data_IF_842260784433
#
_entry.id   IF_842260784433
#
_cell.length_a   1.000
_cell.length_b   1.000
_cell.length_c   1.000
_cell.angle_alpha   90.00
_cell.angle_beta   90.00
_cell.angle_gamma   90.00
#
_symmetry.space_group_name_H-M   'P 1'
#
loop_
_entity.id
_entity.type
_entity.pdbx_description
1 polymer ?
#
# COMPACT_ATOMS: atom_id res chain seq x y z
N UNK A 1 28.60 13.12 19.14
CA UNK A 1 28.81 14.54 18.51
C UNK A 1 28.46 14.37 17.22
N UNK A 2 27.53 14.42 16.22
CA UNK A 2 27.66 14.29 15.01
C UNK A 2 28.09 15.52 14.30
N UNK A 3 29.49 15.45 13.19
CA UNK A 3 30.74 16.57 13.22
C UNK A 3 29.87 17.37 12.02
N UNK A 4 30.01 18.65 12.11
CA UNK A 4 29.19 19.21 11.07
C UNK A 4 29.56 19.27 9.66
N UNK A 5 30.69 18.48 9.46
CA UNK A 5 31.02 17.97 8.28
C UNK A 5 29.83 17.32 7.49
N UNK A 6 29.12 16.34 8.23
CA UNK A 6 28.21 15.61 7.22
C UNK A 6 27.41 16.30 7.02
N UNK A 7 26.81 16.94 7.55
CA UNK A 7 25.62 17.78 6.68
C UNK A 7 25.52 18.67 5.28
N UNK A 8 27.03 18.96 4.58
CA UNK A 8 26.65 19.23 3.45
C UNK A 8 26.83 18.02 2.39
N UNK A 9 27.35 16.95 2.54
CA UNK A 9 26.88 16.13 1.84
C UNK A 9 26.02 15.28 1.50
N UNK A 10 25.06 15.57 3.01
CA UNK A 10 23.84 14.28 2.83
C UNK A 10 23.34 15.85 2.21
N UNK A 11 22.83 16.97 1.86
CA UNK A 11 22.24 17.51 0.86
C UNK A 11 22.22 17.34 -0.19
N UNK A 12 23.53 17.35 -0.48
CA UNK A 12 23.95 17.43 -2.11
C UNK A 12 23.29 16.07 -2.47
N UNK A 13 23.73 15.07 -1.75
CA UNK A 13 22.96 13.62 -2.08
C UNK A 13 21.61 13.55 -2.25
N UNK A 14 20.85 14.47 -1.44
CA UNK A 14 19.34 14.69 -1.56
C UNK A 14 18.88 15.66 -2.95
N UNK A 15 20.09 16.78 -3.56
CA UNK A 15 19.39 17.81 -4.41
C UNK A 15 20.07 17.07 -5.44
N UNK A 16 20.69 15.63 -5.66
CA UNK A 16 20.84 14.92 -6.86
C UNK A 16 19.80 14.23 -6.91
N UNK A 17 19.38 13.50 -5.86
CA UNK A 17 18.23 12.82 -5.69
C UNK A 17 16.67 13.18 -6.60
N UNK A 18 16.41 14.60 -6.05
CA UNK A 18 15.77 15.53 -6.04
C UNK A 18 15.70 15.86 -7.93
N UNK A 19 16.70 15.96 -8.49
CA UNK A 19 17.09 16.70 -9.54
C UNK A 19 16.94 15.29 -10.25
N UNK A 20 17.04 13.92 -10.52
CA UNK A 20 16.82 13.30 -10.39
C UNK A 20 15.33 12.32 -10.71
N UNK A 21 14.85 12.65 -9.61
CA UNK A 21 13.33 12.95 -10.08
C UNK A 21 12.28 13.58 -10.97
N UNK A 22 12.75 14.73 -11.26
CA UNK A 22 12.71 15.91 -11.77
C UNK A 22 12.43 15.49 -13.28
N UNK A 23 14.30 15.34 -13.42
CA UNK A 23 14.29 14.96 -15.00
C UNK A 23 13.21 13.26 -15.36
N UNK A 24 12.82 12.29 -14.57
CA UNK A 24 12.16 11.32 -14.92
C UNK A 24 10.29 11.47 -14.72
N UNK A 25 10.11 12.67 -13.97
CA UNK A 25 8.40 12.62 -13.70
C UNK A 25 7.96 12.52 -14.99
N UNK A 26 8.37 13.00 -16.38
CA UNK A 26 7.68 12.79 -17.27
C UNK A 26 7.56 11.19 -17.72
N UNK A 27 8.75 10.07 -17.80
CA UNK A 27 8.41 8.95 -18.05
C UNK A 27 7.84 7.88 -17.30
N UNK A 28 8.16 8.71 -15.78
CA UNK A 28 6.69 7.92 -14.46
C UNK A 28 5.78 8.30 -15.18
N UNK A 29 5.14 9.33 -15.60
CA UNK A 29 3.17 9.38 -15.73
C UNK A 29 3.14 8.75 -16.98
N UNK A 30 3.79 7.95 -18.02
CA UNK A 30 3.72 6.92 -19.11
C UNK A 30 4.12 5.96 -18.73
N UNK A 31 4.61 5.70 -17.63
CA UNK A 31 4.87 4.00 -17.45
C UNK A 31 3.43 3.35 -16.55
N UNK A 32 3.44 2.18 -17.98
CA UNK A 32 2.24 1.20 -17.53
C UNK A 32 2.19 0.36 -15.91
N UNK A 33 1.01 0.90 -14.92
CA UNK A 33 0.96 0.23 -13.79
C UNK A 33 0.56 -1.33 -13.83
N UNK A 34 0.31 -1.65 -14.89
CA UNK A 34 0.15 -2.90 -14.62
C UNK A 34 1.58 -4.04 -15.08
N UNK A 35 2.52 -3.25 -16.06
CA UNK A 35 3.70 -3.64 -16.29
C UNK A 35 4.97 -3.67 -15.50
N UNK A 36 4.29 -2.45 -14.69
CA UNK A 36 5.59 -2.28 -13.61
C UNK A 36 5.10 -2.97 -12.49
N UNK A 37 4.07 -3.34 -12.23
CA UNK A 37 3.46 -4.71 -11.18
C UNK A 37 3.65 -5.98 -11.40
N UNK A 38 3.28 -6.21 -12.85
CA UNK A 38 4.65 -7.72 -13.17
C UNK A 38 6.22 -7.41 -13.35
N UNK A 39 6.53 -6.44 -13.05
CA UNK A 39 7.95 -6.21 -13.06
C UNK A 39 8.19 -6.45 -12.00
N UNK A 40 7.93 -5.80 -10.93
CA UNK A 40 7.94 -5.97 -9.39
C UNK A 40 7.85 -7.52 -8.81
N UNK A 41 6.78 -8.42 -9.68
CA UNK A 41 6.75 -9.66 -8.94
C UNK A 41 8.00 -10.66 -9.70
N UNK A 42 8.51 -10.38 -11.02
CA UNK A 42 9.56 -10.65 -11.40
C UNK A 42 10.90 -10.50 -11.03
N UNK A 43 11.36 -9.00 -10.55
CA UNK A 43 12.29 -9.10 -9.48
C UNK A 43 11.82 -9.38 -7.84
N UNK A 44 10.70 -9.56 -7.42
CA UNK A 44 10.22 -10.61 -6.66
C UNK A 44 11.25 -11.60 -5.89
N UNK A 45 10.59 -12.31 -6.66
CA UNK A 45 10.89 -13.95 -6.73
C UNK A 45 12.05 -14.27 -6.60
N UNK A 46 13.74 -13.62 -7.03
CA UNK A 46 14.71 -13.98 -6.99
C UNK A 46 15.20 -13.48 -5.56
N UNK A 47 14.66 -12.59 -4.84
CA UNK A 47 15.05 -11.73 -3.25
C UNK A 47 14.44 -12.08 -2.37
N UNK A 48 13.26 -13.22 -2.52
CA UNK A 48 12.47 -13.08 -1.67
C UNK A 48 12.71 -14.11 -0.30
N UNK A 49 13.57 -15.31 -0.34
CA UNK A 49 14.09 -16.28 0.20
C UNK A 49 15.37 -15.27 1.30
N UNK A 50 16.08 -14.46 0.30
CA UNK A 50 17.07 -13.45 1.29
C UNK A 50 16.47 -12.14 2.39
N UNK A 51 15.24 -11.71 1.59
CA UNK A 51 14.80 -10.84 2.12
C UNK A 51 14.11 -11.73 3.41
N UNK A 52 13.19 -12.46 3.41
CA UNK A 52 12.56 -13.32 4.33
C UNK A 52 13.38 -13.82 5.86
N UNK A 53 14.51 -14.21 5.20
CA UNK A 53 16.00 -15.00 5.93
C UNK A 53 16.28 -13.60 7.11
N UNK A 54 16.72 -12.34 6.24
CA UNK A 54 17.59 -11.15 6.43
C UNK A 54 16.52 -10.54 7.72
N UNK A 55 15.05 -10.19 7.46
CA UNK A 55 14.04 -9.78 7.95
C UNK A 55 14.10 -10.64 9.50
N UNK A 56 13.91 -11.95 9.31
CA UNK A 56 14.36 -12.64 10.79
C UNK A 56 15.45 -12.94 11.66
N UNK A 57 16.39 -12.67 10.85
CA UNK A 57 17.86 -12.10 11.52
C UNK A 57 18.06 -11.05 12.17
N UNK A 58 17.36 -9.40 11.64
CA UNK A 58 17.31 -8.46 12.00
C UNK A 58 16.43 -8.52 13.17
N UNK A 59 15.47 -9.30 13.56
CA UNK A 59 14.72 -9.44 14.61
C UNK A 59 15.19 -10.27 15.64
N UNK A 60 16.23 -11.29 15.81
CA UNK A 60 16.82 -11.70 16.18
C UNK A 60 16.33 -13.11 16.48
N UNK A 61 15.43 -13.95 15.76
CA UNK A 61 14.93 -14.75 15.45
C UNK A 61 16.27 -15.68 15.22
N UNK A 62 16.28 -17.25 15.63
CA UNK A 62 16.80 -18.69 15.34
C UNK A 62 16.27 -19.18 13.54
N UNK A 63 16.73 -19.69 12.91
CA UNK A 63 16.41 -20.04 11.86
C UNK A 63 15.66 -20.95 11.77
N UNK A 64 15.75 -21.97 12.23
CA UNK A 64 14.92 -22.94 13.21
C UNK A 64 13.09 -22.39 13.75
N UNK A 65 13.45 -20.91 13.77
CA UNK A 65 12.05 -20.62 14.85
C UNK A 65 11.03 -21.09 14.42
N UNK A 66 9.87 -21.52 14.37
CA UNK A 66 8.39 -21.16 13.36
C UNK A 66 7.98 -19.72 13.69
N UNK A 67 8.61 -19.11 14.13
CA UNK A 67 8.05 -17.41 13.66
C UNK A 67 9.06 -17.25 12.76
N UNK A 68 10.11 -17.44 12.36
CA UNK A 68 10.83 -17.12 10.99
C UNK A 68 9.97 -17.41 9.79
N UNK A 69 8.55 -18.04 9.80
CA UNK A 69 7.63 -18.09 8.62
C UNK A 69 7.03 -17.10 8.54
N UNK A 70 6.47 -16.31 9.92
CA UNK A 70 6.25 -15.48 9.56
C UNK A 70 6.95 -13.93 8.78
N UNK A 71 7.99 -13.85 9.06
CA UNK A 71 8.81 -12.59 7.73
C UNK A 71 8.34 -13.46 6.22
N UNK A 72 7.93 -14.42 5.71
CA UNK A 72 7.31 -15.09 4.23
C UNK A 72 5.98 -14.55 4.42
N UNK A 73 5.47 -13.99 4.98
CA UNK A 73 3.97 -14.02 4.83
C UNK A 73 4.28 -12.48 5.03
N UNK A 74 4.30 -12.00 6.49
CA UNK A 74 4.42 -10.22 6.00
C UNK A 74 5.81 -9.82 5.00
N UNK A 75 6.70 -10.62 4.35
CA UNK A 75 7.32 -9.90 3.59
C UNK A 75 7.18 -9.93 2.03
N UNK A 76 7.62 -11.19 1.62
CA UNK A 76 7.17 -11.20 0.09
C UNK A 76 5.88 -11.66 -0.54
N UNK A 77 5.41 -12.84 0.31
CA UNK A 77 3.96 -12.85 0.42
C UNK A 77 2.78 -11.83 0.12
N UNK A 78 3.08 -10.59 1.01
CA UNK A 78 2.13 -10.19 0.89
C UNK A 78 2.95 -8.91 -0.29
N UNK A 79 3.41 -9.19 -0.58
CA UNK A 79 4.12 -7.64 -1.88
C UNK A 79 3.27 -8.65 -3.06
N UNK A 80 3.82 -10.01 -3.56
CA UNK A 80 3.06 -10.59 -4.40
C UNK A 80 1.51 -10.35 -4.25
N UNK A 81 1.29 -10.78 -3.30
CA UNK A 81 -0.31 -10.97 -3.24
C UNK A 81 -1.00 -9.59 -3.47
N UNK A 82 -0.48 -8.36 -2.86
CA UNK A 82 -0.89 -7.02 -3.07
C UNK A 82 -0.47 -7.05 -4.99
N UNK A 83 0.19 -7.03 -5.39
CA UNK A 83 0.63 -6.91 -7.07
C UNK A 83 -0.72 -7.94 -7.90
N UNK A 84 -1.03 -8.90 -7.22
CA UNK A 84 -1.81 -9.85 -8.33
C UNK A 84 -3.48 -8.90 -7.75
N UNK A 85 -3.66 -8.80 -6.63
CA UNK A 85 -4.96 -8.27 -6.25
C UNK A 85 -5.34 -6.77 -6.80
N UNK A 86 -4.37 -5.59 -7.00
CA UNK A 86 -4.13 -4.58 -7.85
C UNK A 86 -3.72 -4.89 -9.33
N UNK A 87 -3.53 -5.90 -10.03
CA UNK A 87 -3.43 -6.14 -11.55
C UNK A 87 -4.71 -6.49 -11.61
N UNK A 88 -5.50 -7.91 -11.08
CA UNK A 88 -6.85 -8.16 -11.32
C UNK A 88 -7.88 -6.98 -11.26
N UNK A 89 -7.77 -6.34 -10.05
CA UNK A 89 -8.67 -5.08 -9.87
C UNK A 89 -8.53 -4.17 -11.31
N UNK A 90 -7.29 -3.70 -11.93
CA UNK A 90 -6.66 -2.73 -12.52
C UNK A 90 -7.32 -3.09 -14.21
N UNK A 91 -7.27 -4.59 -14.17
CA UNK A 91 -7.51 -5.29 -15.35
C UNK A 91 -9.05 -4.94 -15.69
N UNK A 92 -10.25 -4.78 -14.68
CA UNK A 92 -11.63 -4.62 -14.42
C UNK A 92 -11.91 -3.45 -14.26
N UNK A 93 -10.95 -2.60 -14.61
CA UNK A 93 -11.02 -0.90 -14.34
C UNK A 93 -12.04 -0.67 -16.05
N UNK A 94 -11.32 -0.87 -16.63
CA UNK A 94 -11.76 -0.46 -17.83
C UNK A 94 -13.34 -1.14 -18.29
N UNK A 95 -14.40 -0.82 -18.77
CA UNK A 95 -15.63 -1.24 -18.52
C UNK A 95 -16.36 -1.00 -17.44
N UNK A 96 -16.41 -0.69 -16.26
CA UNK A 96 -16.78 -0.71 -14.41
C UNK A 96 -16.74 -2.49 -14.32
N UNK A 97 -15.85 -3.25 -14.64
CA UNK A 97 -15.84 -4.75 -14.33
C UNK A 97 -15.46 -5.17 -12.69
N UNK A 98 -15.06 -4.09 -12.18
CA UNK A 98 -14.23 -4.46 -11.25
C UNK A 98 -15.69 -3.97 -9.70
N UNK A 99 -16.80 -3.46 -10.31
CA UNK A 99 -18.23 -3.48 -9.65
C UNK A 99 -18.85 -4.52 -9.87
N UNK A 100 -18.64 -5.51 -10.67
CA UNK A 100 -19.52 -6.89 -11.01
C UNK A 100 -19.22 -7.81 -9.62
N UNK A 101 -20.65 -8.47 -9.15
CA UNK A 101 -20.65 -9.17 -8.33
C UNK A 101 -20.21 -8.38 -6.81
N UNK A 102 -19.64 -6.91 -6.21
CA UNK A 102 -19.66 -6.71 -5.26
C UNK A 102 -21.02 -6.57 -4.57
N UNK A 103 -19.98 -7.10 -3.21
CA UNK A 103 -21.33 -6.89 -2.15
C UNK A 103 -21.80 -5.47 -1.71
N UNK A 104 -22.86 -4.84 -1.75
CA UNK A 104 -23.08 -3.89 -1.43
C UNK A 104 -24.33 -3.73 -0.23
N UNK A 105 -24.08 -2.57 0.57
CA UNK A 105 -25.34 -2.89 1.63
C UNK A 105 -25.24 -1.15 1.81
N UNK A 106 -26.52 -1.00 2.45
CA UNK A 106 -26.64 0.64 2.68
C UNK A 106 -26.32 0.23 4.41
N UNK A 107 -26.27 1.40 5.03
CA UNK A 107 -26.02 1.67 6.32
C UNK A 107 -26.91 2.03 7.10
N UNK A 108 -27.84 2.25 8.01
CA UNK A 108 -28.71 2.97 8.72
C UNK A 108 -28.25 4.53 8.73
N UNK A 109 -27.40 4.71 8.88
CA UNK A 109 -27.23 6.08 8.17
C UNK A 109 -27.38 6.52 7.07
N UNK A 110 -27.66 5.93 6.55
CA UNK A 110 -28.04 6.52 4.43
C UNK A 110 -26.63 5.86 3.60
N UNK A 111 -25.54 6.12 4.14
CA UNK A 111 -24.48 5.52 3.35
C UNK A 111 -24.24 4.22 2.52
N UNK A 112 -24.11 4.11 1.78
CA UNK A 112 -23.50 3.01 1.22
C UNK A 112 -22.10 2.46 1.32
N UNK A 113 -22.17 0.86 1.96
CA UNK A 113 -20.83 0.42 2.23
C UNK A 113 -20.60 -0.93 1.30
N UNK A 114 -19.20 -0.70 0.85
CA UNK A 114 -19.09 -1.73 -0.29
C UNK A 114 -18.22 -2.78 0.51
N UNK A 115 -18.48 -3.89 0.59
CA UNK A 115 -17.20 -5.27 1.00
C UNK A 115 -16.60 -5.85 -0.28
N UNK A 116 -15.41 -4.76 0.23
CA UNK A 116 -13.86 -5.46 -0.44
C UNK A 116 -13.25 -6.40 -0.16
N UNK A 117 -13.06 -6.81 1.04
CA UNK A 117 -12.55 -8.07 1.07
C UNK A 117 -13.59 -9.40 2.01
N UNK A 118 -13.41 -10.54 2.18
CA UNK A 118 -12.62 -11.66 0.91
C UNK A 118 -13.08 -11.23 -0.62
N UNK A 119 -11.53 -11.12 -1.28
CA UNK A 119 -11.95 -11.29 -2.42
C UNK A 119 -11.60 -12.83 -3.72
N UNK A 120 -11.11 -13.20 -2.41
CA UNK A 120 -10.96 -14.69 -3.37
C UNK A 120 -10.99 -15.67 -2.53
N UNK A 121 -10.53 -17.14 -3.13
CA UNK A 121 -10.58 -18.10 -1.74
C UNK A 121 -9.29 -18.29 -0.99
N UNK A 122 -8.44 -17.83 -1.76
CA UNK A 122 -7.43 -17.14 -0.89
C UNK A 122 -7.61 -16.80 0.60
N UNK A 123 -8.15 -15.17 0.07
CA UNK A 123 -8.20 -14.41 1.34
C UNK A 123 -9.08 -14.92 2.30
N UNK A 124 -9.90 -15.70 2.41
CA UNK A 124 -10.79 -16.94 2.92
C UNK A 124 -10.67 -17.86 3.66
N UNK A 125 -9.41 -18.29 3.35
CA UNK A 125 -8.43 -19.46 3.65
C UNK A 125 -6.95 -18.78 4.72
N UNK A 126 -6.49 -17.40 3.93
CA UNK A 126 -5.43 -17.10 4.81
C UNK A 126 -6.02 -15.72 6.22
N UNK A 127 -6.99 -15.16 5.90
CA UNK A 127 -7.74 -14.21 6.62
C UNK A 127 -9.44 -14.79 7.02
N UNK A 128 -9.10 -15.66 7.66
CA UNK A 128 -10.38 -16.13 7.90
C UNK A 128 -11.03 -15.27 8.58
N UNK A 129 -12.37 -14.85 8.77
CA UNK A 129 -13.30 -14.00 9.92
C UNK A 129 -12.62 -12.59 9.71
N UNK A 130 -11.77 -11.96 8.60
CA UNK A 130 -11.98 -10.91 8.33
C UNK A 130 -12.64 -10.19 7.29
N UNK A 131 -13.60 -8.99 7.34
CA UNK A 131 -14.14 -8.46 6.28
C UNK A 131 -13.86 -6.94 6.28
N UNK A 132 -13.50 -6.74 4.95
CA UNK A 132 -13.33 -4.77 4.96
C UNK A 132 -14.34 -4.47 4.05
N UNK A 133 -14.77 -3.37 4.55
CA UNK A 133 -15.91 -2.27 4.03
C UNK A 133 -15.46 -1.13 3.85
N UNK A 134 -15.08 -0.65 2.52
CA UNK A 134 -15.01 0.88 2.56
C UNK A 134 -16.81 1.53 2.32
N UNK A 135 -16.76 2.48 3.24
CA UNK A 135 -17.66 3.30 3.31
C UNK A 135 -17.67 4.20 2.19
N UNK A 136 -18.80 4.63 1.49
CA UNK A 136 -18.74 5.51 0.77
C UNK A 136 -19.33 6.64 1.28
N UNK A 137 -18.83 8.28 0.20
CA UNK A 137 -19.09 9.38 1.07
C UNK A 137 -20.57 9.01 0.92
N UNK A 138 -21.47 10.20 2.27
CA UNK A 138 -22.27 10.71 1.58
C UNK A 138 -23.36 10.90 0.55
N UNK A 139 -24.29 10.47 -0.22
CA UNK A 139 -24.79 10.90 -1.51
C UNK A 139 -24.36 9.70 -2.49
N UNK A 140 -23.63 8.96 -2.63
CA UNK A 140 -23.09 8.14 -3.26
C UNK A 140 -24.08 6.43 -3.58
N UNK A 141 -24.86 6.52 -4.06
CA UNK A 141 -25.50 5.41 -4.34
C UNK A 141 -25.02 4.28 -5.10
N UNK A 142 -25.92 3.26 -4.91
CA UNK A 142 -26.04 2.24 -6.08
C UNK A 142 -25.28 2.39 -7.73
N UNK A 143 -26.67 3.84 -8.06
CA UNK A 143 -26.81 3.62 -9.25
C UNK A 143 -25.95 5.50 -10.16
N UNK A 144 -25.10 5.82 -9.18
CA UNK A 144 -24.08 6.28 -9.01
C UNK A 144 -22.32 5.98 -8.58
N UNK A 145 -22.36 4.67 -8.20
CA UNK A 145 -21.26 3.88 -7.75
C UNK A 145 -20.39 4.58 -9.13
N UNK A 146 -20.67 3.82 -10.02
CA UNK A 146 -19.68 3.71 -10.82
C UNK A 146 -19.63 5.16 -11.39
N UNK A 147 -19.58 6.53 -10.81
CA UNK A 147 -19.19 7.72 -11.79
C UNK A 147 -18.11 8.10 -10.75
N UNK A 148 -18.22 7.74 -9.18
CA UNK A 148 -17.33 7.71 -8.12
C UNK A 148 -15.98 6.94 -7.98
N UNK A 149 -15.81 5.64 -8.60
CA UNK A 149 -15.05 4.72 -8.29
C UNK A 149 -14.01 4.99 -9.68
N UNK A 150 -12.19 4.92 -9.41
CA UNK A 150 -11.63 4.62 -10.39
C UNK A 150 -11.59 6.20 -11.14
N UNK A 151 -11.96 7.18 -10.93
CA UNK A 151 -11.97 8.26 -11.45
C UNK A 151 -11.05 8.70 -11.77
N UNK A 152 -9.79 8.33 -11.91
CA UNK A 152 -8.54 8.67 -11.98
C UNK A 152 -7.75 7.76 -13.20
N UNK A 153 -8.52 7.16 -13.64
CA UNK A 153 -7.89 5.82 -14.64
C UNK A 153 -9.11 6.16 -15.79
N UNK A 154 -10.08 6.72 -15.92
CA UNK A 154 -11.26 7.69 -16.64
C UNK A 154 -10.50 8.87 -17.41
N UNK A 155 -10.00 9.15 -17.40
CA UNK A 155 -9.31 10.67 -17.51
C UNK A 155 -8.29 10.39 -19.13
N UNK A 156 -9.06 11.08 -20.55
CA UNK A 156 -8.29 10.83 -21.49
C UNK A 156 -7.16 11.55 -21.49
N UNK A 157 -6.72 12.28 -20.95
CA UNK A 157 -5.42 13.11 -20.31
C UNK A 157 -4.72 12.93 -19.77
N UNK A 158 -3.47 12.65 -20.00
CA UNK A 158 -1.95 12.08 -19.62
C UNK A 158 -1.78 13.10 -18.48
N UNK A 159 -1.72 12.89 -16.94
CA UNK A 159 -1.39 13.80 -16.14
C UNK A 159 0.41 14.80 -16.17
N UNK A 160 0.46 15.61 -16.19
CA UNK A 160 1.42 16.48 -15.88
C UNK A 160 2.18 15.94 -14.94
N UNK A 161 3.68 15.10 -14.98
CA UNK A 161 4.69 14.66 -14.12
C UNK A 161 4.95 15.83 -12.82
N UNK A 162 5.12 15.48 -11.71
CA UNK A 162 5.08 16.31 -10.63
C UNK A 162 5.77 16.00 -9.48
N UNK A 163 6.69 16.42 -9.07
CA UNK A 163 7.37 15.89 -7.45
C UNK A 163 7.02 16.53 -6.42
N UNK A 164 6.49 15.91 -5.23
CA UNK A 164 6.20 16.37 -3.91
C UNK A 164 6.95 15.79 -2.84
N UNK A 165 7.11 16.69 -2.02
CA UNK A 165 7.84 16.54 -0.41
C UNK A 165 6.77 15.92 0.41
N UNK A 166 6.89 15.04 0.89
CA UNK A 166 5.99 14.46 2.13
C UNK A 166 7.08 14.47 3.34
N UNK A 167 6.30 15.11 4.16
CA UNK A 167 7.20 15.26 5.44
C UNK A 167 5.86 14.52 6.54
N UNK A 168 7.26 13.95 7.46
CA UNK A 168 6.59 13.22 8.44
C UNK A 168 7.40 13.60 9.71
N UNK A 169 6.25 13.42 10.75
CA UNK A 169 6.78 14.16 12.02
C UNK A 169 7.96 13.47 12.98
N UNK A 170 9.14 13.69 13.07
CA UNK A 170 10.54 13.34 13.86
C UNK A 170 9.52 12.12 14.90
N UNK A 171 9.78 11.10 14.98
CA UNK A 171 9.28 10.22 16.39
C UNK A 171 10.86 10.96 17.48
N UNK A 172 10.38 11.51 18.43
CA UNK A 172 11.77 12.23 19.53
C UNK A 172 12.05 11.05 20.33
N UNK A 173 13.56 11.16 19.58
CA UNK A 173 14.42 10.43 20.26
C UNK A 173 14.88 9.61 21.79
N UNK A 174 13.89 9.56 22.54
CA UNK A 174 13.32 9.57 23.86
C UNK A 174 13.12 7.86 23.98
N UNK A 175 12.53 7.48 23.12
CA UNK A 175 11.57 6.13 23.20
C UNK A 175 12.60 4.65 22.54
N UNK A 176 13.75 4.88 22.88
CA UNK A 176 14.65 3.77 22.59
C UNK A 176 14.45 2.68 23.09
N UNK A 177 13.89 2.31 24.49
CA UNK A 177 13.47 1.23 25.12
C UNK A 177 12.04 0.65 24.97
N UNK A 178 11.45 -0.07 24.37
CA UNK A 178 10.32 -0.94 24.16
C UNK A 178 9.62 -0.17 23.02
N UNK A 179 9.28 -0.47 22.30
CA UNK A 179 7.40 -0.48 21.12
C UNK A 179 7.64 -1.59 20.30
N UNK A 180 7.96 -2.93 20.32
CA UNK A 180 6.97 -3.50 19.60
C UNK A 180 5.58 -3.41 19.99
N UNK A 181 4.62 -3.69 18.84
CA UNK A 181 3.33 -3.53 18.65
C UNK A 181 2.57 -1.79 18.39
N UNK A 182 1.75 -2.24 17.35
CA UNK A 182 0.62 -1.68 16.89
C UNK A 182 0.59 -0.19 16.21
N UNK A 183 0.48 -0.21 15.12
CA UNK A 183 -0.22 0.87 14.21
C UNK A 183 -2.17 1.01 14.87
N UNK A 184 -1.83 1.92 15.46
CA UNK A 184 -3.44 2.65 15.90
C UNK A 184 -3.22 3.68 16.22
N UNK A 185 -3.74 4.78 15.69
CA UNK A 185 -3.70 6.51 15.86
C UNK A 185 -4.94 6.92 15.70
N UNK A 186 -5.99 5.98 16.02
CA UNK A 186 -7.78 7.20 15.86
C UNK A 186 -7.67 7.20 16.90
N UNK A 187 -7.70 8.82 17.08
CA UNK A 187 -8.08 9.85 18.20
C UNK A 187 -9.85 9.85 17.71
N UNK A 188 -9.94 8.84 18.88
CA UNK A 188 -11.73 7.86 19.18
C UNK A 188 -11.87 8.74 21.20
N UNK A 189 -12.52 10.11 20.69
CA UNK A 189 -13.10 10.75 22.28
C UNK A 189 -13.99 9.87 22.79
N UNK A 190 -14.07 9.36 23.83
CA UNK A 190 -15.13 8.50 24.50
C UNK A 190 -15.31 9.57 25.20
N UNK A 191 -16.83 9.97 25.30
CA UNK A 191 -17.80 11.13 26.19
C UNK A 191 -18.42 9.80 26.75
N UNK A 192 -18.34 9.62 28.21
CA UNK A 192 -18.77 9.12 29.00
C UNK A 192 -20.64 9.38 28.82
#
# INVERSE_FOLDING_TARGET
>A
MHNAADMPTAHTELDAALQTLDEHKRAWVQTSVQALLARIKECLMPVAQAWAEAAARKKGLAADSPLAGEEWISGPYAVMAYCNAMMQTLSSVEGRRHLEGLPLRELPNGQLAAQVMPNSVWDRLLLSGVRAHVWMEPGVTRANLAQHTATAHNTAATPEGKVALVLAPATPRRLRRWTACTCCSSRTRWRS
#
